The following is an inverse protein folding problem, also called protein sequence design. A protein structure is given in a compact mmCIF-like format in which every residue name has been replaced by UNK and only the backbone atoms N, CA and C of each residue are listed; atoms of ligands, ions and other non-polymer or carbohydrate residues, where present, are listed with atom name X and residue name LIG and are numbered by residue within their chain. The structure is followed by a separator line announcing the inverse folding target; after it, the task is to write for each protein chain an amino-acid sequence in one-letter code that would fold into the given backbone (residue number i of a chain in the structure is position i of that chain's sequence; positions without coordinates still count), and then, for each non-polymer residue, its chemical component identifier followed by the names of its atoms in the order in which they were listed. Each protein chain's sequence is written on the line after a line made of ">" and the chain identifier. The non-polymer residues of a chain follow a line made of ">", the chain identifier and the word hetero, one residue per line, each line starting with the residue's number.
data_IF_028286689961
#
_entry.id   IF_028286689961
#
_cell.length_a   1.000
_cell.length_b   1.000
_cell.length_c   1.000
_cell.angle_alpha   90.00
_cell.angle_beta   90.00
_cell.angle_gamma   90.00
#
_symmetry.space_group_name_H-M   'P 1'
#
loop_
_entity.id
_entity.type
_entity.pdbx_description
1 polymer ?
#
# COMPACT_ATOMS: atom_id res chain seq x y z
N UNK A 1 11.39 -23.60 -6.85
CA UNK A 1 10.48 -23.60 -7.70
C UNK A 1 9.21 -23.26 -7.39
N UNK A 2 9.23 -22.33 -5.97
CA UNK A 2 8.13 -21.38 -5.97
C UNK A 2 7.81 -19.94 -6.23
N UNK A 3 9.37 -19.76 -6.69
CA UNK A 3 8.98 -18.05 -7.46
C UNK A 3 8.34 -17.99 -9.13
N UNK A 4 8.08 -19.37 -9.47
CA UNK A 4 6.81 -19.03 -10.86
C UNK A 4 5.93 -19.11 -10.97
N UNK A 5 4.84 -19.36 -10.12
CA UNK A 5 3.97 -19.16 -10.03
C UNK A 5 3.23 -17.77 -10.05
N UNK A 6 4.17 -17.09 -9.25
CA UNK A 6 3.30 -15.84 -8.68
C UNK A 6 3.89 -14.75 -9.93
N UNK A 7 4.67 -15.34 -10.80
CA UNK A 7 4.54 -14.28 -12.05
C UNK A 7 3.30 -14.45 -13.57
N UNK A 8 3.01 -15.85 -13.19
CA UNK A 8 2.09 -16.14 -14.28
C UNK A 8 0.55 -15.66 -14.01
N UNK A 9 0.44 -14.85 -12.84
CA UNK A 9 -0.92 -14.29 -12.41
C UNK A 9 -1.32 -13.12 -12.63
N UNK A 10 0.14 -12.52 -12.68
CA UNK A 10 -0.03 -10.62 -13.07
C UNK A 10 0.00 -10.75 -14.92
N UNK A 11 -0.12 -11.73 -15.56
CA UNK A 11 -0.55 -11.84 -16.84
C UNK A 11 -1.44 -11.95 -17.46
N UNK A 12 -2.52 -12.88 -16.27
CA UNK A 12 -3.64 -13.00 -17.05
C UNK A 12 -5.24 -12.63 -16.42
N UNK A 13 -4.81 -11.04 -16.11
CA UNK A 13 -6.21 -10.77 -15.86
C UNK A 13 -6.45 -9.84 -17.73
N UNK A 14 -7.19 -10.83 -17.97
CA UNK A 14 -8.38 -10.68 -19.45
C UNK A 14 -8.91 -9.86 -19.25
N UNK A 15 -9.45 -8.88 -20.75
CA UNK A 15 -10.78 -7.97 -20.33
C UNK A 15 -11.57 -7.99 -19.75
N UNK A 16 -11.80 -7.03 -18.23
CA UNK A 16 -13.01 -6.99 -17.71
C UNK A 16 -12.92 -7.59 -16.44
N UNK A 17 -11.77 -8.29 -16.77
CA UNK A 17 -11.01 -8.70 -14.68
C UNK A 17 -10.71 -7.08 -14.16
N UNK A 18 -11.26 -7.08 -12.57
CA UNK A 18 -11.34 -6.29 -12.16
C UNK A 18 -10.27 -6.48 -10.84
N UNK A 19 -8.94 -5.43 -10.71
CA UNK A 19 -7.72 -5.46 -10.35
C UNK A 19 -6.96 -4.48 -9.32
N UNK A 20 -6.55 -4.32 -8.27
CA UNK A 20 -5.33 -3.16 -7.75
C UNK A 20 -4.24 -2.73 -8.69
N UNK A 21 -4.96 -1.46 -9.00
CA UNK A 21 -3.88 -0.75 -9.91
C UNK A 21 -3.14 0.24 -9.14
N UNK A 22 -1.79 -0.03 -8.90
CA UNK A 22 -0.66 0.93 -8.17
C UNK A 22 -0.47 2.10 -9.25
N UNK A 23 -1.18 3.59 -8.73
CA UNK A 23 -0.94 4.75 -9.23
C UNK A 23 -0.42 5.52 -8.83
N UNK A 24 0.33 6.53 -9.09
CA UNK A 24 0.73 8.08 -8.89
C UNK A 24 0.00 9.13 -9.19
N UNK A 25 -0.13 10.00 -8.35
CA UNK A 25 -0.89 11.42 -8.78
C UNK A 25 -0.05 12.27 -8.32
N UNK A 26 0.71 12.75 -9.67
CA UNK A 26 1.95 13.96 -9.64
C UNK A 26 1.31 15.35 -8.81
N UNK A 27 2.74 15.90 -8.58
CA UNK A 27 2.58 17.28 -7.14
C UNK A 27 1.50 16.73 -6.29
N UNK A 28 1.33 16.03 -5.64
CA UNK A 28 0.72 16.16 -4.17
C UNK A 28 -1.33 15.88 -4.80
N UNK A 29 -1.45 15.63 -5.60
CA UNK A 29 -2.90 15.37 -5.85
C UNK A 29 -3.66 14.09 -5.66
N UNK A 30 -3.17 13.12 -4.40
CA UNK A 30 -3.92 11.87 -4.76
C UNK A 30 -5.16 12.00 -4.05
N UNK A 31 -5.48 12.86 -3.28
CA UNK A 31 -7.40 13.76 -2.89
C UNK A 31 -7.92 14.30 -3.82
N UNK A 32 -7.22 14.51 -4.52
CA UNK A 32 -8.21 15.26 -5.89
C UNK A 32 -8.38 13.93 -6.54
N UNK A 33 -7.45 12.85 -6.96
CA UNK A 33 -7.84 12.08 -7.54
C UNK A 33 -9.09 11.19 -7.51
N UNK A 34 -8.84 10.82 -5.79
CA UNK A 34 -10.19 10.35 -4.78
C UNK A 34 -11.28 11.17 -5.00
N UNK A 35 -11.14 11.88 -4.99
CA UNK A 35 -12.44 12.56 -5.42
C UNK A 35 -13.01 12.58 -6.50
N UNK A 36 -12.44 12.32 -7.79
CA UNK A 36 -12.72 12.23 -9.05
C UNK A 36 -13.17 10.89 -9.09
N UNK A 37 -12.47 9.49 -8.57
CA UNK A 37 -12.89 8.34 -8.93
C UNK A 37 -14.04 8.18 -7.88
N UNK A 38 -14.11 8.35 -6.93
CA UNK A 38 -15.27 8.09 -6.27
C UNK A 38 -16.78 9.07 -6.53
N UNK A 39 -16.78 10.30 -7.35
CA UNK A 39 -17.91 10.34 -8.26
C UNK A 39 -17.95 9.38 -9.72
N UNK A 40 -17.10 8.88 -10.45
CA UNK A 40 -16.96 8.12 -10.92
C UNK A 40 -17.71 6.34 -10.25
N UNK A 41 -18.15 6.07 -8.93
CA UNK A 41 -17.93 5.31 -8.88
C UNK A 41 -16.93 4.10 -8.74
N UNK A 42 -15.24 4.88 -8.85
CA UNK A 42 -14.56 3.42 -8.87
C UNK A 42 -13.85 3.53 -7.37
N UNK A 43 -13.50 2.41 -6.99
CA UNK A 43 -13.48 2.13 -5.35
C UNK A 43 -11.45 2.63 -5.54
N UNK A 44 -10.84 3.55 -4.69
CA UNK A 44 -9.67 3.76 -4.37
C UNK A 44 -8.79 3.44 -3.05
N UNK A 45 -7.93 3.86 -2.99
CA UNK A 45 -7.45 3.60 -1.66
C UNK A 45 -6.11 4.07 -1.41
N UNK A 46 -5.92 5.28 -0.73
CA UNK A 46 -4.54 5.95 -0.08
C UNK A 46 -4.56 5.93 1.05
N UNK A 47 -3.34 5.59 1.24
CA UNK A 47 -3.10 5.37 2.43
C UNK A 47 -2.35 6.69 3.12
N UNK A 48 -3.25 6.59 4.61
CA UNK A 48 -3.54 8.15 5.36
C UNK A 48 -3.12 7.91 6.64
N UNK A 49 -2.27 8.97 6.91
CA UNK A 49 -2.00 9.16 8.38
C UNK A 49 -2.19 10.98 9.15
N UNK A 50 -2.07 10.31 10.80
CA UNK A 50 -2.56 11.56 11.09
C UNK A 50 -0.93 12.53 11.50
N UNK A 51 -1.12 13.60 11.20
CA UNK A 51 -0.06 14.27 11.84
C UNK A 51 -0.39 15.78 11.83
N UNK A 52 0.48 16.41 13.33
CA UNK A 52 0.39 17.47 13.79
C UNK A 52 0.91 18.56 13.08
N UNK A 53 -0.12 19.67 12.10
CA UNK A 53 0.30 20.76 11.87
C UNK A 53 -0.12 22.34 12.03
N UNK A 54 1.10 22.91 12.11
CA UNK A 54 1.50 24.26 12.75
C UNK A 54 1.10 25.13 12.34
N UNK A 55 -0.54 25.54 12.16
CA UNK A 55 -0.97 26.64 11.09
C UNK A 55 -1.13 27.47 11.81
N UNK A 56 -0.09 28.74 11.50
CA UNK A 56 0.25 30.00 11.84
C UNK A 56 -1.21 30.78 12.66
N UNK A 57 -2.22 30.46 12.26
CA UNK A 57 -3.65 31.13 12.35
C UNK A 57 -4.50 30.39 13.36
N UNK A 58 -4.29 29.27 13.07
CA UNK A 58 -5.27 28.27 14.15
C UNK A 58 -4.30 27.01 14.91
N UNK A 59 -3.25 27.65 14.98
CA UNK A 59 -2.08 26.88 16.32
C UNK A 59 -2.22 24.98 15.23
N UNK A 60 -1.56 24.65 16.39
CA UNK A 60 -1.40 23.06 16.23
C UNK A 60 -2.57 22.58 16.07
N UNK A 61 -2.85 22.07 14.85
CA UNK A 61 -3.91 20.99 14.42
C UNK A 61 -3.57 19.95 14.04
N UNK A 62 -4.09 18.33 14.54
CA UNK A 62 -4.26 17.13 13.88
C UNK A 62 -4.93 17.13 12.68
N UNK A 63 -4.51 16.57 11.50
CA UNK A 63 -4.60 16.42 10.28
C UNK A 63 -4.48 15.03 9.67
N UNK A 64 -5.53 14.42 9.18
CA UNK A 64 -5.75 13.26 8.11
C UNK A 64 -5.15 13.48 6.71
N UNK A 65 -3.75 12.79 6.28
CA UNK A 65 -3.16 13.59 5.22
C UNK A 65 -2.64 12.50 4.86
N UNK A 66 -2.15 11.94 3.47
CA UNK A 66 -1.76 11.02 2.71
C UNK A 66 -0.30 10.84 3.75
N UNK A 67 -0.23 9.08 3.87
CA UNK A 67 1.00 8.82 4.02
C UNK A 67 2.15 8.92 3.42
N UNK A 68 1.98 8.46 2.57
CA UNK A 68 3.06 8.04 0.65
C UNK A 68 2.56 9.04 0.25
N UNK A 69 3.89 9.67 0.03
CA UNK A 69 3.60 11.26 -1.09
C UNK A 69 2.93 10.99 -2.67
N UNK A 70 1.96 10.97 -3.52
CA UNK A 70 1.50 10.69 -4.71
C UNK A 70 1.09 9.62 -5.23
N UNK A 71 1.17 8.87 -3.95
CA UNK A 71 0.87 6.90 -4.10
C UNK A 71 -0.82 6.86 -4.12
N UNK A 72 -1.92 6.03 -4.62
CA UNK A 72 -3.11 5.54 -4.44
C UNK A 72 -3.06 4.23 -4.91
N UNK A 73 -3.83 3.84 -4.37
CA UNK A 73 -4.26 2.40 -5.14
C UNK A 73 -5.94 2.50 -6.17
N UNK A 74 -5.77 1.92 -7.17
CA UNK A 74 -7.32 2.17 -7.79
C UNK A 74 -7.92 0.50 -8.13
N UNK A 75 -9.12 0.26 -8.02
CA UNK A 75 -9.65 -1.22 -8.00
C UNK A 75 -10.72 -1.39 -9.35
N UNK A 76 -10.41 -1.51 -10.25
CA UNK A 76 -11.32 -1.55 -11.13
C UNK A 76 -10.71 -2.31 -12.61
N UNK A 77 -11.34 -2.23 -13.63
CA UNK A 77 -11.03 -2.96 -14.71
C UNK A 77 -10.12 -1.98 -15.58
N UNK A 78 -8.83 -2.64 -16.58
CA UNK A 78 -8.54 -2.20 -17.38
C UNK A 78 -8.54 -1.32 -18.31
N UNK A 79 -10.19 -1.25 -18.56
CA UNK A 79 -10.27 -0.54 -19.59
C UNK A 79 -10.64 0.55 -19.01
N UNK A 80 -11.44 0.97 -17.69
CA UNK A 80 -11.87 2.06 -16.65
C UNK A 80 -11.22 3.06 -16.50
N UNK A 81 -10.19 2.05 -15.85
CA UNK A 81 -8.80 3.34 -15.24
C UNK A 81 -8.02 3.61 -16.88
N UNK A 82 -7.95 2.93 -18.08
CA UNK A 82 -7.46 4.16 -19.25
C UNK A 82 -8.55 4.94 -19.80
N UNK A 83 -9.96 4.59 -19.53
CA UNK A 83 -10.60 5.66 -20.04
C UNK A 83 -10.56 6.58 -18.80
N UNK A 84 -10.87 6.54 -17.92
CA UNK A 84 -10.68 7.90 -16.52
C UNK A 84 -9.37 8.84 -16.79
N UNK A 85 -8.43 8.19 -17.03
CA UNK A 85 -6.65 8.83 -17.41
C UNK A 85 -6.96 9.68 -18.14
N UNK A 86 -8.06 9.65 -19.15
CA UNK A 86 -8.05 11.35 -19.78
C UNK A 86 -8.70 12.41 -19.39
N UNK A 87 -9.16 11.77 -18.38
CA UNK A 87 -9.53 13.01 -17.67
C UNK A 87 -8.43 13.45 -16.46
N UNK A 88 -7.72 12.63 -16.28
CA UNK A 88 -6.90 13.03 -14.83
C UNK A 88 -5.59 12.89 -15.59
N UNK A 89 -4.64 13.84 -16.62
CA UNK A 89 -3.75 14.06 -16.71
C UNK A 89 -2.63 13.57 -15.94
N UNK A 90 -2.55 14.06 -14.45
CA UNK A 90 -1.80 13.52 -13.94
C UNK A 90 -1.67 12.46 -12.58
N UNK A 91 -2.88 11.52 -13.26
CA UNK A 91 -3.07 10.14 -12.89
C UNK A 91 -1.78 9.43 -13.86
N UNK A 92 -1.03 8.64 -12.95
CA UNK A 92 -0.08 7.28 -14.21
C UNK A 92 -0.12 6.30 -13.45
N UNK A 93 0.16 5.16 -14.02
CA UNK A 93 0.40 3.64 -13.48
C UNK A 93 1.73 4.09 -12.91
N UNK A 94 2.06 3.35 -11.78
CA UNK A 94 3.34 2.70 -11.34
C UNK A 94 3.96 1.71 -12.13
N UNK A 95 4.38 1.39 -12.27
CA UNK A 95 5.27 0.21 -13.64
C UNK A 95 6.25 -0.11 -13.03
N UNK A 96 6.33 -1.57 -13.38
CA UNK A 96 7.57 -2.39 -13.07
C UNK A 96 8.22 -2.84 -14.76
N UNK A 97 9.55 -3.29 -14.78
CA UNK A 97 9.62 -3.71 -16.19
C UNK A 97 9.61 -4.95 -15.90
N UNK A 98 9.31 -5.45 -17.57
CA UNK A 98 8.90 -6.90 -17.59
C UNK A 98 9.45 -6.95 -19.10
N UNK A 99 10.15 -8.11 -19.58
CA UNK A 99 10.76 -8.53 -20.77
C UNK A 99 11.10 -7.38 -21.82
N UNK A 100 11.74 -6.23 -20.95
CA UNK A 100 12.50 -4.98 -21.83
C UNK A 100 11.34 -3.47 -22.03
N UNK A 101 9.40 -3.83 -21.19
CA UNK A 101 8.52 -3.04 -21.50
C UNK A 101 8.21 -2.85 -20.30
N UNK A 102 7.83 -1.13 -19.50
CA UNK A 102 7.66 -1.00 -18.47
C UNK A 102 5.66 -1.78 -18.31
N UNK A 103 5.01 -2.61 -17.59
CA UNK A 103 3.90 -2.86 -17.11
C UNK A 103 4.06 -2.28 -15.95
N UNK A 104 1.95 -2.02 -15.86
CA UNK A 104 1.22 -1.36 -14.42
C UNK A 104 1.66 -2.57 -13.45
N UNK A 105 1.81 -1.72 -12.24
CA UNK A 105 1.76 -2.57 -11.26
C UNK A 105 0.49 -3.17 -11.01
N UNK A 106 0.09 -4.58 -10.90
CA UNK A 106 -1.07 -5.03 -10.10
C UNK A 106 -0.95 -5.28 -8.66
N UNK A 107 -1.73 -5.02 -7.82
CA UNK A 107 -1.51 -5.69 -6.44
C UNK A 107 -2.37 -6.61 -6.35
N UNK A 108 -1.61 -7.89 -6.10
CA UNK A 108 -2.78 -8.88 -5.55
C UNK A 108 -4.04 -8.51 -4.38
N UNK A 109 -4.99 -8.92 -4.56
CA UNK A 109 -6.16 -8.28 -3.80
C UNK A 109 -5.56 -8.82 -2.24
N UNK A 110 -5.06 -10.14 -2.06
CA UNK A 110 -4.81 -10.39 -0.39
C UNK A 110 -4.01 -9.76 0.13
N UNK A 111 -2.97 -9.01 -0.15
CA UNK A 111 -1.62 -7.95 -0.21
C UNK A 111 -2.60 -6.35 -0.38
N UNK A 112 -3.24 -6.18 -0.65
CA UNK A 112 -4.47 -4.90 -1.01
C UNK A 112 -5.00 -5.21 0.39
N UNK A 113 -5.63 -6.35 0.73
CA UNK A 113 -6.54 -6.27 1.70
C UNK A 113 -5.41 -6.42 2.97
N UNK A 114 -4.49 -6.68 3.23
CA UNK A 114 -3.62 -6.78 4.58
C UNK A 114 -3.25 -5.78 5.09
N UNK A 115 -2.42 -4.92 3.96
CA UNK A 115 -2.52 -3.47 3.73
C UNK A 115 -3.34 -2.52 4.26
N UNK A 116 -4.60 -2.56 3.25
CA UNK A 116 -5.90 -1.40 3.85
C UNK A 116 -5.95 -1.83 5.56
N UNK A 117 -6.07 -3.03 5.68
CA UNK A 117 -6.40 -3.35 7.23
C UNK A 117 -5.63 -2.97 7.91
N UNK A 118 -4.54 -2.66 7.62
CA UNK A 118 -3.35 -2.23 9.13
C UNK A 118 -3.46 -0.58 8.66
N UNK A 119 -3.69 -0.44 7.31
CA UNK A 119 -3.66 1.37 7.57
C UNK A 119 -4.66 1.50 8.24
N UNK A 120 -6.12 0.94 8.03
CA UNK A 120 -7.37 1.69 8.19
C UNK A 120 -7.14 1.40 9.93
N UNK A 121 -6.39 1.21 10.69
CA UNK A 121 -6.37 1.52 11.63
C UNK A 121 -5.74 3.06 12.76
N UNK A 122 -5.29 3.52 11.18
CA UNK A 122 -4.05 4.85 11.69
C UNK A 122 -3.75 4.80 13.34
N UNK A 123 -2.98 3.72 13.43
CA UNK A 123 -2.06 4.18 15.11
C UNK A 123 -1.22 4.97 14.67
N UNK A 124 -1.05 5.72 15.88
CA UNK A 124 0.55 6.92 14.96
C UNK A 124 1.74 5.80 15.19
N UNK A 125 1.60 4.91 15.50
CA UNK A 125 3.36 3.61 15.21
C UNK A 125 3.51 3.47 14.43
N UNK A 126 2.30 3.15 13.59
CA UNK A 126 2.47 2.70 11.61
C UNK A 126 3.59 3.48 11.24
N UNK A 127 4.71 3.09 10.33
CA UNK A 127 5.85 3.88 9.93
C UNK A 127 5.33 3.25 8.42
N UNK A 128 5.51 4.27 7.97
CA UNK A 128 5.41 3.61 6.63
C UNK A 128 6.52 3.92 5.67
N UNK A 129 6.73 2.81 4.39
CA UNK A 129 8.45 2.94 4.20
C UNK A 129 7.79 2.76 2.43
N UNK A 130 9.21 3.59 1.66
CA UNK A 130 9.22 3.43 0.12
C UNK A 130 9.51 2.01 -0.05
N UNK A 131 9.60 1.54 -1.39
CA UNK A 131 10.14 0.24 -1.66
C UNK A 131 11.82 0.33 -1.71
N UNK A 132 12.09 1.11 -1.28
CA UNK A 132 13.67 1.22 -1.79
C UNK A 132 14.24 1.04 0.36
N UNK A 133 13.56 1.29 1.18
CA UNK A 133 13.69 1.44 2.56
C UNK A 133 13.29 0.16 3.19
N UNK A 134 13.39 -1.09 2.10
CA UNK A 134 12.74 -1.99 2.95
C UNK A 134 13.56 -3.26 2.07
N UNK A 135 14.35 -3.67 2.71
CA UNK A 135 15.18 -5.10 2.58
C UNK A 135 14.35 -6.45 2.96
N UNK A 136 13.55 -7.13 2.69
CA UNK A 136 12.68 -8.34 2.76
C UNK A 136 13.52 -9.39 2.62
N UNK A 137 14.78 -9.62 2.13
CA UNK A 137 15.28 -10.78 1.96
C UNK A 137 15.70 -11.52 3.04
N UNK A 138 15.69 -11.16 4.25
CA UNK A 138 16.23 -11.89 5.06
C UNK A 138 15.22 -11.76 6.44
N UNK A 139 13.95 -11.64 6.04
CA UNK A 139 12.82 -11.36 7.10
C UNK A 139 11.72 -13.30 7.11
N UNK A 140 11.53 -13.43 7.90
CA UNK A 140 10.70 -14.31 8.49
C UNK A 140 9.04 -14.14 8.14
N UNK A 141 8.25 -15.21 7.21
CA UNK A 141 7.04 -14.81 7.19
C UNK A 141 6.46 -15.48 8.05
N UNK A 142 5.03 -13.91 9.05
CA UNK A 142 4.36 -14.54 10.14
C UNK A 142 3.15 -13.95 9.77
N UNK A 143 2.17 -14.41 10.37
CA UNK A 143 1.18 -14.13 11.07
C UNK A 143 0.96 -13.59 12.48
N UNK A 144 0.36 -12.31 12.93
CA UNK A 144 -0.26 -11.61 13.62
C UNK A 144 -1.77 -12.54 14.42
N UNK A 145 -1.53 -12.72 15.69
CA UNK A 145 -2.55 -13.56 16.35
C UNK A 145 -2.87 -12.47 17.67
N UNK A 146 -3.96 -12.12 17.63
CA UNK A 146 -4.26 -11.46 18.77
C UNK A 146 -3.82 -9.79 18.49
N UNK A 147 -4.28 -8.99 19.14
CA UNK A 147 -4.03 -7.61 18.95
C UNK A 147 -5.21 -7.13 18.00
N UNK A 148 -5.02 -5.35 17.96
CA UNK A 148 -5.48 -4.66 16.77
C UNK A 148 -5.48 -5.42 15.42
N UNK A 149 -4.25 -6.22 15.29
CA UNK A 149 -3.76 -6.55 13.81
C UNK A 149 -4.35 -8.19 13.72
N UNK A 150 -4.58 -8.78 14.48
CA UNK A 150 -5.09 -10.35 14.55
C UNK A 150 -5.58 -10.79 12.90
N UNK A 151 -4.94 -11.52 12.68
CA UNK A 151 -4.86 -12.13 10.88
C UNK A 151 -4.08 -11.70 10.24
N UNK A 152 -3.27 -10.54 10.14
CA UNK A 152 -2.44 -9.74 9.75
C UNK A 152 -1.53 -10.68 9.22
N UNK A 153 -0.90 -10.64 8.23
CA UNK A 153 0.26 -11.75 7.49
C UNK A 153 1.24 -10.50 6.87
N UNK A 154 2.77 -10.48 7.43
CA UNK A 154 3.60 -10.01 6.69
C UNK A 154 5.15 -10.38 7.27
N UNK A 155 6.37 -10.10 6.93
CA UNK A 155 7.09 -10.09 6.93
C UNK A 155 7.95 -9.93 8.50
N UNK A 156 8.47 -10.38 9.87
CA UNK A 156 9.53 -10.50 11.07
C UNK A 156 10.46 -9.97 10.49
N UNK A 157 10.86 -8.85 10.48
CA UNK A 157 12.22 -8.07 10.57
C UNK A 157 12.92 -8.10 11.94
N UNK A 158 14.34 -7.83 12.45
CA UNK A 158 15.08 -7.56 12.96
C UNK A 158 15.44 -6.33 12.97
N UNK A 159 15.20 -5.28 13.49
CA UNK A 159 15.76 -4.28 13.24
C UNK A 159 17.59 -3.66 14.22
N UNK A 160 18.12 -3.50 12.99
CA UNK A 160 19.59 -3.45 13.90
C UNK A 160 19.79 -2.21 14.61
N UNK A 161 20.11 -2.72 16.06
CA UNK A 161 20.07 -1.47 17.25
C UNK A 161 19.00 -1.86 18.51
N UNK A 162 18.21 -2.39 18.21
CA UNK A 162 17.10 -2.38 19.88
C UNK A 162 16.53 -3.62 19.56
N UNK A 163 15.93 -4.35 20.83
CA UNK A 163 15.13 -5.53 20.91
C UNK A 163 13.78 -5.43 20.41
N UNK A 164 13.75 -4.54 19.50
CA UNK A 164 12.50 -4.41 18.74
C UNK A 164 11.89 -5.60 17.69
N UNK A 165 10.79 -6.17 17.77
CA UNK A 165 10.40 -6.71 17.00
C UNK A 165 9.31 -6.07 16.29
N UNK A 166 9.79 -5.76 14.90
CA UNK A 166 8.89 -4.97 13.62
C UNK A 166 7.94 -6.34 13.06
N UNK A 167 7.24 -6.21 12.22
CA UNK A 167 6.29 -6.90 11.41
C UNK A 167 6.06 -5.60 10.29
N UNK A 168 6.32 -6.03 8.88
CA UNK A 168 6.18 -5.69 7.94
C UNK A 168 5.08 -5.83 7.20
N UNK A 169 3.96 -5.12 6.63
CA UNK A 169 3.12 -5.80 5.75
C UNK A 169 3.48 -4.75 4.39
N UNK A 170 3.63 -5.74 3.43
CA UNK A 170 4.14 -5.05 2.18
C UNK A 170 2.98 -5.21 1.27
N UNK A 171 2.99 -3.98 0.40
CA UNK A 171 2.81 -4.22 -1.25
C UNK A 171 3.59 -4.22 -2.31
N UNK A 172 3.88 -5.36 -2.84
CA UNK A 172 4.81 -6.00 -3.72
C UNK A 172 5.28 -4.55 -4.86
N UNK A 173 6.18 -3.77 -4.78
CA UNK A 173 7.42 -3.17 -5.37
C UNK A 173 6.56 -1.84 -5.40
N UNK A 174 5.76 -1.62 -4.31
CA UNK A 174 4.87 -0.19 -4.19
C UNK A 174 5.37 0.48 -2.59
N UNK A 175 4.93 0.04 -1.92
CA UNK A 175 5.19 0.48 -0.18
C UNK A 175 4.91 -0.60 0.82
N UNK A 176 5.41 -0.41 1.57
CA UNK A 176 5.34 -1.15 2.89
C UNK A 176 4.63 -0.45 3.93
N UNK A 177 4.14 -1.01 5.22
CA UNK A 177 3.81 -0.75 6.46
C UNK A 177 4.61 -1.33 7.58
N UNK A 178 4.95 -0.43 8.38
CA UNK A 178 5.84 -1.80 9.70
C UNK A 178 5.02 -1.03 10.89
N UNK A 179 4.94 -2.07 11.54
CA UNK A 179 3.94 -2.27 12.57
C UNK A 179 5.14 -2.34 13.55
N UNK A 180 5.33 -1.66 14.38
CA UNK A 180 6.66 -0.82 15.13
C UNK A 180 6.23 -1.65 16.96
N UNK A 181 5.01 -1.96 17.06
CA UNK A 181 4.80 -2.05 18.63
C UNK A 181 3.49 -2.80 18.07
N UNK A 182 3.26 -4.16 18.36
CA UNK A 182 1.94 -4.41 18.78
C UNK A 182 1.69 -5.39 20.70
N UNK A 183 0.93 -4.52 21.57
CA UNK A 183 1.44 -4.73 22.80
C UNK A 183 0.30 -5.99 23.06
N UNK A 184 -0.38 -6.70 22.48
CA UNK A 184 -0.72 -7.85 23.14
C UNK A 184 -0.99 -9.07 22.51
N UNK A 185 -0.11 -9.60 21.86
CA UNK A 185 -0.44 -10.37 20.56
C UNK A 185 0.94 -11.50 20.35
N UNK A 186 1.08 -12.56 19.60
CA UNK A 186 2.54 -13.18 19.75
C UNK A 186 2.06 -13.64 17.66
N UNK A 187 3.38 -14.03 17.26
CA UNK A 187 3.66 -14.21 15.96
C UNK A 187 3.73 -15.50 15.38
N UNK A 188 3.15 -15.89 15.09
CA UNK A 188 3.04 -17.34 14.16
C UNK A 188 3.82 -17.30 13.03
N UNK A 189 5.04 -18.12 12.84
CA UNK A 189 5.50 -18.62 11.81
C UNK A 189 4.71 -19.20 11.37
N UNK A 190 4.72 -19.02 9.55
CA UNK A 190 3.74 -19.09 8.38
C UNK A 190 4.97 -20.12 7.89
#
# INVERSE_FOLDING_TARGET
>A
MIGMEFEENSLKNSVGEYAWFAMSATFGRELKAKDFLEKEEVECFIPMKYEIIDDRKQGKTRKLIPAIHNLLFVHTTKERIQALKTGLNFLQYLTKPLDGRNIPIIVPDNQMLQFITVCNTYDDKLVYLSPDEVNLNEGTPVKIIGSAFDGVEGVFVRVNKGRKKQVIVQVQGVAAVMIAKFSDGYLQVL
#
